data_IF_627532042744
#
_entry.id   IF_627532042744
#
_cell.length_a   1.000
_cell.length_b   1.000
_cell.length_c   1.000
_cell.angle_alpha   90.00
_cell.angle_beta   90.00
_cell.angle_gamma   90.00
#
_symmetry.space_group_name_H-M   'P 1'
#
loop_
_entity.id
_entity.type
_entity.pdbx_description
1 polymer ?
#
# COMPACT_ATOMS: atom_id res chain seq x y z
N UNK A 1 -10.81 3.72 -8.14
CA UNK A 1 -10.96 5.15 -8.01
C UNK A 1 -11.15 5.41 -9.57
N UNK A 2 -11.06 5.18 -10.46
CA UNK A 2 -11.36 5.59 -11.52
C UNK A 2 -12.79 5.81 -12.26
N UNK A 3 -13.70 4.55 -11.62
CA UNK A 3 -15.42 4.82 -11.54
C UNK A 3 -15.82 5.82 -11.38
N UNK A 4 -15.43 6.24 -9.70
CA UNK A 4 -15.95 6.74 -8.80
C UNK A 4 -15.22 8.52 -9.38
N UNK A 5 -14.08 9.27 -10.46
CA UNK A 5 -14.03 10.18 -10.59
C UNK A 5 -14.99 10.66 -12.11
N UNK A 6 -14.74 9.12 -13.14
CA UNK A 6 -15.96 9.64 -13.83
C UNK A 6 -17.37 9.97 -13.68
N UNK A 7 -17.84 9.58 -13.10
CA UNK A 7 -19.02 9.66 -11.94
C UNK A 7 -18.93 11.16 -11.69
N UNK A 8 -18.15 11.39 -10.71
CA UNK A 8 -17.82 13.05 -10.78
C UNK A 8 -17.55 14.28 -11.39
N UNK A 9 -17.01 13.70 -12.30
CA UNK A 9 -16.74 14.65 -13.67
C UNK A 9 -18.48 14.79 -14.64
N UNK A 10 -19.23 13.81 -14.51
CA UNK A 10 -20.39 13.42 -14.84
C UNK A 10 -21.21 14.13 -14.57
N UNK A 11 -21.53 13.84 -13.11
CA UNK A 11 -22.84 13.90 -12.50
C UNK A 11 -22.59 15.24 -11.51
N UNK A 12 -21.48 15.85 -11.63
CA UNK A 12 -21.33 17.39 -10.61
C UNK A 12 -20.08 18.31 -11.27
N UNK A 13 -19.57 17.70 -12.50
CA UNK A 13 -19.54 18.55 -13.77
C UNK A 13 -18.03 19.11 -12.62
N UNK A 14 -17.33 18.12 -11.26
CA UNK A 14 -16.45 18.64 -10.93
C UNK A 14 -14.86 17.87 -11.75
N UNK A 15 -14.10 18.44 -11.11
CA UNK A 15 -12.51 17.91 -11.77
C UNK A 15 -11.51 17.70 -10.65
N UNK A 16 -11.25 16.59 -10.20
CA UNK A 16 -10.36 16.08 -9.30
C UNK A 16 -9.12 15.94 -9.44
N UNK A 17 -8.23 16.27 -8.14
CA UNK A 17 -6.93 15.88 -8.42
C UNK A 17 -6.64 14.71 -8.05
N UNK A 18 -5.87 13.77 -8.47
CA UNK A 18 -5.80 12.07 -7.49
C UNK A 18 -4.09 12.75 -7.62
N UNK A 19 -4.25 11.85 -6.40
CA UNK A 19 -2.69 11.76 -5.85
C UNK A 19 -2.59 9.76 -6.11
N UNK A 20 -1.14 9.39 -6.34
CA UNK A 20 -0.52 8.12 -6.11
C UNK A 20 -1.68 7.36 -4.86
N UNK A 21 -2.27 6.22 -5.12
CA UNK A 21 -2.83 5.30 -4.36
C UNK A 21 -1.72 4.78 -2.84
N UNK A 22 -2.11 4.88 -1.86
CA UNK A 22 -1.23 3.92 -1.03
C UNK A 22 -1.93 2.71 -0.19
N UNK A 23 -1.22 2.05 -0.07
CA UNK A 23 -1.32 0.75 1.18
C UNK A 23 -1.36 1.02 2.66
N UNK A 24 -1.76 0.67 3.46
CA UNK A 24 -1.52 0.69 4.86
C UNK A 24 -0.14 -0.78 5.04
N UNK A 25 0.29 0.08 5.80
CA UNK A 25 1.86 -0.67 6.36
C UNK A 25 1.67 -0.96 7.49
N UNK A 26 1.99 -1.74 8.10
CA UNK A 26 2.56 -2.22 9.71
C UNK A 26 4.15 -2.14 9.71
N UNK A 27 4.35 -1.73 11.21
CA UNK A 27 5.50 -1.41 12.21
C UNK A 27 5.51 -2.24 13.27
N UNK A 28 6.59 -3.06 13.22
CA UNK A 28 7.10 -3.65 14.55
C UNK A 28 7.63 -2.98 15.00
N UNK A 29 7.44 -2.57 16.47
CA UNK A 29 8.10 -1.40 17.83
C UNK A 29 9.13 -1.76 17.96
N UNK A 30 10.28 -1.13 18.20
CA UNK A 30 11.33 -2.35 18.95
C UNK A 30 11.44 -1.20 20.34
N UNK A 31 11.42 0.27 20.52
CA UNK A 31 11.26 0.51 21.38
C UNK A 31 10.03 0.35 22.59
N UNK A 32 10.88 0.14 23.72
CA UNK A 32 9.84 0.13 25.03
C UNK A 32 8.94 1.20 25.39
N UNK A 33 9.39 2.63 25.24
CA UNK A 33 8.65 4.03 25.38
C UNK A 33 7.91 3.60 24.05
N UNK A 34 7.58 3.24 22.86
CA UNK A 34 6.61 3.87 22.39
C UNK A 34 5.61 2.60 22.33
N UNK A 35 6.30 1.55 22.62
CA UNK A 35 5.17 0.05 23.14
C UNK A 35 4.78 0.51 24.05
N UNK A 36 4.99 1.76 24.84
CA UNK A 36 4.01 2.10 26.19
C UNK A 36 2.71 3.04 25.67
N UNK A 37 3.61 3.93 24.80
CA UNK A 37 2.90 5.07 24.36
C UNK A 37 1.31 4.46 23.59
N UNK A 38 1.88 3.27 22.74
CA UNK A 38 0.69 2.96 21.82
C UNK A 38 0.03 1.77 22.18
N UNK A 39 0.31 1.26 23.10
CA UNK A 39 0.30 0.51 24.16
C UNK A 39 0.12 -1.23 23.32
N UNK A 40 0.25 -1.17 22.37
CA UNK A 40 0.74 -2.10 20.91
C UNK A 40 2.25 -2.10 20.72
N UNK A 41 2.85 -3.31 20.39
CA UNK A 41 3.80 -4.02 19.83
C UNK A 41 3.69 -3.28 18.36
N UNK A 42 2.55 -3.67 17.92
CA UNK A 42 2.19 -3.24 16.37
C UNK A 42 1.41 -2.33 15.84
N UNK A 43 1.87 -0.96 15.48
CA UNK A 43 0.71 -0.20 14.74
C UNK A 43 0.98 -0.33 13.42
N UNK A 44 -0.72 0.23 12.84
CA UNK A 44 -0.78 0.21 11.47
C UNK A 44 -0.97 2.01 10.92
N UNK A 45 0.18 2.18 9.54
CA UNK A 45 0.38 3.43 9.15
C UNK A 45 -0.72 3.11 7.71
N UNK A 46 -1.47 4.23 7.92
CA UNK A 46 -2.48 4.14 6.70
C UNK A 46 -1.70 5.93 5.70
N UNK A 47 -1.12 6.94 6.25
CA UNK A 47 -0.55 7.60 5.78
C UNK A 47 1.13 8.05 5.73
N UNK A 48 1.80 7.86 5.02
CA UNK A 48 3.06 8.23 4.53
C UNK A 48 3.76 9.22 5.57
N UNK A 49 3.12 10.08 5.96
CA UNK A 49 3.39 11.45 6.76
C UNK A 49 3.23 10.66 8.26
N UNK A 50 2.83 9.45 8.64
CA UNK A 50 2.77 8.85 10.13
C UNK A 50 3.99 7.96 10.50
N UNK A 51 5.07 7.82 9.23
CA UNK A 51 5.69 6.99 9.47
C UNK A 51 6.71 6.91 10.67
N UNK A 52 6.63 6.42 12.02
CA UNK A 52 7.81 6.40 12.67
C UNK A 52 9.10 6.67 12.89
N UNK A 53 9.96 7.19 13.09
CA UNK A 53 11.41 7.35 12.93
C UNK A 53 12.11 5.55 12.63
N UNK A 54 12.78 5.45 12.16
CA UNK A 54 13.69 4.40 11.52
C UNK A 54 14.30 3.38 12.90
N UNK A 55 14.55 4.23 13.53
CA UNK A 55 15.67 4.25 14.79
C UNK A 55 15.10 3.40 15.74
N UNK A 56 13.26 3.41 16.00
CA UNK A 56 12.50 2.99 17.03
C UNK A 56 11.62 1.56 16.20
N UNK A 57 11.69 2.23 15.11
CA UNK A 57 11.41 0.23 14.44
C UNK A 57 11.89 -0.71 14.41
N UNK A 58 11.39 -2.03 14.34
CA UNK A 58 12.29 -3.20 13.78
C UNK A 58 12.37 -3.79 12.30
N UNK A 59 10.69 -3.41 12.09
CA UNK A 59 10.97 -3.80 10.88
C UNK A 59 9.25 -3.04 10.31
N UNK A 60 9.72 -3.37 9.23
CA UNK A 60 8.16 -2.87 8.38
C UNK A 60 7.70 -4.00 7.71
N UNK A 61 6.10 -4.42 7.42
CA UNK A 61 5.25 -4.99 7.28
C UNK A 61 4.69 -4.58 6.25
N UNK A 62 4.64 -4.90 4.89
CA UNK A 62 3.85 -4.48 3.54
C UNK A 62 2.58 -5.52 3.31
N UNK A 63 1.30 -5.30 3.04
CA UNK A 63 0.47 -6.03 2.60
C UNK A 63 0.72 -7.04 1.31
N UNK A 64 0.92 -8.25 1.63
CA UNK A 64 0.98 -9.29 0.19
C UNK A 64 -0.02 -9.51 0.05
N UNK A 65 -0.33 -9.94 -1.64
CA UNK A 65 -1.39 -10.14 -1.92
C UNK A 65 -1.22 -11.64 -3.14
N UNK A 66 -2.84 -12.28 -2.85
CA UNK A 66 -1.85 -13.81 -4.24
C UNK A 66 -2.78 -13.31 -4.68
N UNK A 67 -2.61 -13.10 -6.08
CA UNK A 67 -3.18 -13.02 -7.30
C UNK A 67 -2.90 -14.43 -8.44
N UNK A 68 -4.19 -14.42 -9.05
CA UNK A 68 -4.18 -15.64 -10.26
C UNK A 68 -4.49 -15.11 -11.47
N UNK A 69 -3.71 -15.47 -12.07
CA UNK A 69 -3.42 -14.87 -13.77
C UNK A 69 -3.81 -15.98 -14.42
N UNK A 70 -4.58 -15.61 -15.64
CA UNK A 70 -5.41 -16.55 -16.75
C UNK A 70 -4.87 -16.01 -17.78
N UNK A 71 -4.16 -16.64 -18.95
CA UNK A 71 -3.67 -16.41 -19.95
C UNK A 71 -3.38 -17.22 -20.93
N UNK A 72 -3.52 -17.36 -22.32
CA UNK A 72 -2.80 -18.01 -23.14
C UNK A 72 -1.23 -18.19 -23.07
N UNK A 73 -0.27 -19.57 -23.30
CA UNK A 73 0.33 -20.29 -22.81
C UNK A 73 1.60 -18.83 -23.61
N UNK A 74 1.35 -18.56 -25.04
CA UNK A 74 2.59 -17.22 -25.35
C UNK A 74 2.81 -16.08 -24.72
N UNK A 75 2.13 -15.89 -23.94
CA UNK A 75 1.85 -14.22 -22.84
C UNK A 75 2.69 -14.75 -21.61
N UNK A 76 2.79 -15.54 -21.60
CA UNK A 76 3.31 -16.31 -20.07
C UNK A 76 4.93 -15.70 -20.22
N UNK A 77 5.78 -15.81 -20.47
CA UNK A 77 6.95 -14.67 -20.72
C UNK A 77 7.05 -13.61 -20.18
N UNK A 78 6.18 -12.59 -20.73
CA UNK A 78 5.90 -11.72 -20.89
C UNK A 78 5.44 -10.96 -19.27
N UNK A 79 4.21 -11.59 -19.36
CA UNK A 79 3.63 -11.56 -17.68
C UNK A 79 5.26 -11.91 -16.78
N UNK A 80 5.51 -13.21 -16.75
CA UNK A 80 6.31 -13.30 -15.81
C UNK A 80 7.84 -11.88 -15.37
N UNK A 81 7.73 -11.61 -16.96
CA UNK A 81 8.85 -10.73 -16.48
C UNK A 81 8.33 -9.24 -16.32
N UNK A 82 7.14 -9.15 -16.50
CA UNK A 82 6.23 -7.87 -15.51
C UNK A 82 6.00 -8.03 -14.73
N UNK A 83 6.04 -9.33 -13.85
CA UNK A 83 5.49 -9.37 -12.28
C UNK A 83 7.03 -9.53 -11.65
N UNK A 84 7.75 -9.95 -12.05
CA UNK A 84 9.28 -10.07 -11.42
C UNK A 84 10.11 -8.08 -11.27
N UNK A 85 9.41 -7.24 -11.62
CA UNK A 85 9.99 -5.84 -12.04
C UNK A 85 10.03 -5.42 -10.66
N UNK A 86 9.09 -5.64 -9.65
CA UNK A 86 8.48 -5.27 -8.42
C UNK A 86 9.11 -6.30 -6.91
N UNK A 87 9.81 -6.82 -6.96
CA UNK A 87 10.69 -7.53 -5.88
C UNK A 87 12.00 -7.03 -5.49
#
# INVERSE_FOLDING_TARGET
>A
MEVFNQRLEQEHNASVILTAPTVPYKAILSSPKLIKEHKKEEITIVNPAEFPDHSVVKEYLEPIVLGTIVTPKEYIGEIFTLCQVGA
#
